data_IF_471504346999
#
_entry.id   IF_471504346999
#
_cell.length_a   1.000
_cell.length_b   1.000
_cell.length_c   1.000
_cell.angle_alpha   90.00
_cell.angle_beta   90.00
_cell.angle_gamma   90.00
#
_symmetry.space_group_name_H-M   'P 1'
#
loop_
_entity.id
_entity.type
_entity.pdbx_description
1 polymer ?
#
# COMPACT_ATOMS: atom_id res chain seq x y z
N UNK A 1 9.06 4.14 -32.74
CA UNK A 1 10.56 4.22 -31.92
C UNK A 1 9.99 4.38 -30.61
N UNK A 2 10.45 3.26 -30.21
CA UNK A 2 10.90 3.09 -28.03
C UNK A 2 10.93 4.42 -27.78
N UNK A 3 10.78 5.26 -26.78
CA UNK A 3 10.58 6.47 -26.67
C UNK A 3 11.88 6.58 -25.41
N UNK A 4 12.95 7.14 -25.84
CA UNK A 4 14.31 7.49 -24.93
C UNK A 4 13.64 7.43 -23.38
N UNK A 5 14.11 6.67 -22.48
CA UNK A 5 13.80 6.98 -21.29
C UNK A 5 14.10 7.73 -20.41
N UNK A 6 13.52 8.63 -19.91
CA UNK A 6 14.36 9.87 -19.40
C UNK A 6 14.35 9.75 -17.34
N UNK A 7 14.10 9.33 -17.08
CA UNK A 7 13.43 8.52 -15.55
C UNK A 7 12.93 7.26 -15.18
N UNK A 8 13.14 6.55 -14.01
CA UNK A 8 12.52 5.97 -13.82
C UNK A 8 11.51 5.54 -12.44
N UNK A 9 10.40 5.33 -12.50
CA UNK A 9 9.20 5.40 -11.32
C UNK A 9 9.57 4.04 -10.67
N UNK A 10 9.82 3.89 -9.57
CA UNK A 10 9.73 2.78 -8.87
C UNK A 10 9.03 3.16 -7.35
N UNK A 11 8.22 2.49 -7.70
CA UNK A 11 7.30 1.56 -6.22
C UNK A 11 7.79 0.27 -5.45
N UNK A 12 8.56 0.43 -4.34
CA UNK A 12 8.70 -0.45 -3.64
C UNK A 12 8.15 -0.73 -2.31
N UNK A 13 7.10 -1.80 -2.20
CA UNK A 13 6.05 -1.93 -1.15
C UNK A 13 7.32 -3.32 -0.25
N UNK A 14 6.41 -3.66 0.83
CA UNK A 14 6.80 -4.54 1.70
C UNK A 14 7.11 -5.81 1.08
N UNK A 15 5.92 -6.00 0.13
CA UNK A 15 5.97 -7.69 -0.53
C UNK A 15 6.16 -7.68 -2.08
N UNK A 16 6.03 -6.35 -2.54
CA UNK A 16 6.29 -6.51 -3.96
C UNK A 16 7.24 -5.00 -4.36
N UNK A 17 7.92 -5.02 -5.33
CA UNK A 17 8.42 -3.88 -6.18
C UNK A 17 8.02 -4.08 -7.37
N UNK A 18 7.60 -2.83 -7.81
CA UNK A 18 7.35 -2.20 -9.58
C UNK A 18 8.21 -1.31 -10.13
N UNK A 19 8.18 -1.19 -11.18
CA UNK A 19 9.23 -0.15 -12.15
C UNK A 19 8.55 0.25 -13.31
N UNK A 20 8.57 1.27 -13.77
CA UNK A 20 8.21 2.64 -14.82
C UNK A 20 9.23 3.16 -15.52
N UNK A 21 9.81 2.91 -16.63
CA UNK A 21 10.61 3.39 -17.13
C UNK A 21 9.71 4.81 -17.91
N UNK A 22 10.23 6.10 -17.84
CA UNK A 22 8.85 7.32 -18.30
C UNK A 22 9.67 8.20 -19.37
N UNK A 23 8.88 8.32 -20.51
CA UNK A 23 9.63 9.33 -21.53
C UNK A 23 9.80 10.71 -21.34
N UNK A 24 10.07 11.27 -22.05
CA UNK A 24 10.09 13.06 -22.30
C UNK A 24 8.61 13.32 -22.56
N UNK A 25 7.86 12.77 -22.92
CA UNK A 25 6.61 13.14 -22.71
C UNK A 25 5.84 12.42 -21.98
N UNK A 26 6.13 11.92 -20.67
CA UNK A 26 5.39 11.59 -19.69
C UNK A 26 5.12 10.20 -20.00
N UNK A 27 5.39 9.54 -20.83
CA UNK A 27 4.95 8.35 -21.40
C UNK A 27 5.78 7.01 -20.83
N UNK A 28 5.02 5.80 -21.14
CA UNK A 28 5.25 4.51 -20.40
C UNK A 28 6.41 4.15 -21.23
N UNK A 29 7.29 3.73 -21.38
CA UNK A 29 8.34 3.22 -22.18
C UNK A 29 8.55 1.87 -21.89
N UNK A 30 8.65 1.23 -20.57
CA UNK A 30 8.69 0.03 -19.82
C UNK A 30 7.82 -0.06 -18.72
N UNK A 31 7.15 -1.07 -18.62
CA UNK A 31 7.03 -1.59 -17.03
C UNK A 31 7.89 -2.89 -16.16
N UNK A 32 8.60 -3.19 -15.17
CA UNK A 32 8.63 -4.28 -14.82
C UNK A 32 8.29 -4.33 -13.82
N UNK A 33 8.74 -5.76 -12.79
CA UNK A 33 8.14 -6.16 -11.54
C UNK A 33 8.87 -7.40 -10.89
N UNK A 34 9.28 -6.88 -9.71
CA UNK A 34 9.77 -8.24 -8.89
C UNK A 34 8.93 -8.35 -7.63
N UNK A 35 9.24 -10.11 -7.52
CA UNK A 35 8.74 -9.93 -5.80
C UNK A 35 9.23 -9.85 -4.68
N UNK A 36 10.48 -9.18 -4.69
CA UNK A 36 11.80 -8.51 -4.13
C UNK A 36 11.16 -7.82 -3.34
N UNK A 37 10.34 -7.63 -2.46
CA UNK A 37 9.90 -6.40 -1.94
C UNK A 37 10.50 -6.48 -0.53
N UNK A 38 10.34 -5.13 0.59
CA UNK A 38 11.37 -5.01 1.92
C UNK A 38 11.31 -6.45 2.69
N UNK A 39 9.98 -6.98 2.53
CA UNK A 39 9.93 -8.08 3.73
C UNK A 39 11.19 -9.19 3.47
N UNK A 40 11.76 -9.56 2.22
CA UNK A 40 12.62 -10.02 1.90
C UNK A 40 13.70 -9.80 1.86
N UNK A 41 14.31 -8.65 1.98
CA UNK A 41 15.77 -8.21 1.85
C UNK A 41 16.35 -7.81 3.00
N UNK A 42 17.72 -7.48 3.21
CA UNK A 42 18.74 -6.98 3.68
C UNK A 42 18.95 -5.65 3.00
N UNK A 43 19.33 -4.74 3.63
CA UNK A 43 19.75 -3.17 3.09
C UNK A 43 20.76 -3.17 2.02
N UNK A 44 21.56 -4.70 2.52
CA UNK A 44 22.83 -4.34 1.03
C UNK A 44 22.06 -4.56 -0.37
N UNK A 45 21.53 -5.89 -0.10
CA UNK A 45 20.28 -6.23 -1.33
C UNK A 45 19.91 -5.32 -2.30
N UNK A 46 19.07 -4.13 -1.81
CA UNK A 46 18.11 -3.27 -2.33
C UNK A 46 19.28 -2.90 -4.17
N UNK A 47 20.66 -2.32 -3.89
CA UNK A 47 21.37 -2.38 -5.32
C UNK A 47 21.58 -3.31 -6.30
N UNK A 48 21.31 -4.50 -5.85
CA UNK A 48 21.69 -5.33 -6.81
C UNK A 48 20.30 -5.59 -7.76
N UNK A 49 19.17 -5.92 -6.58
CA UNK A 49 18.14 -6.12 -7.06
C UNK A 49 17.27 -5.05 -8.33
N UNK A 50 18.23 -3.79 -7.52
CA UNK A 50 17.66 -2.87 -8.95
C UNK A 50 18.19 -2.53 -9.98
N UNK A 51 19.57 -2.72 -9.85
CA UNK A 51 20.29 -2.85 -11.03
C UNK A 51 19.64 -4.13 -12.12
N UNK A 52 19.53 -5.26 -11.19
CA UNK A 52 18.95 -6.48 -12.53
C UNK A 52 17.40 -5.90 -12.58
N UNK A 53 16.86 -5.26 -12.02
CA UNK A 53 15.58 -4.88 -12.34
C UNK A 53 16.08 -3.66 -13.74
N UNK A 54 16.13 -3.16 -14.00
CA UNK A 54 16.67 -2.09 -14.44
C UNK A 54 17.67 -2.69 -15.89
N UNK A 55 18.19 -3.96 -15.61
CA UNK A 55 19.50 -4.03 -16.60
C UNK A 55 18.67 -3.81 -18.01
N UNK A 56 19.49 -3.63 -19.08
CA UNK A 56 19.13 -2.62 -20.04
C UNK A 56 19.02 -1.34 -20.60
N UNK A 57 18.19 -0.92 -19.24
CA UNK A 57 18.09 0.51 -19.41
C UNK A 57 18.88 1.57 -18.78
N UNK A 58 19.89 1.37 -17.97
CA UNK A 58 20.84 1.87 -17.09
C UNK A 58 21.83 2.33 -17.53
N UNK A 59 22.63 2.41 -18.98
CA UNK A 59 23.08 3.22 -19.62
C UNK A 59 23.10 4.43 -19.99
N UNK A 60 21.73 4.72 -20.59
CA UNK A 60 20.93 5.71 -20.62
C UNK A 60 20.46 6.84 -19.25
N UNK A 61 19.88 6.05 -18.30
CA UNK A 61 19.35 6.76 -17.37
C UNK A 61 19.86 6.91 -16.07
N UNK A 62 19.99 7.68 -15.55
CA UNK A 62 20.53 7.53 -14.08
C UNK A 62 19.56 8.28 -12.97
N UNK A 63 18.14 9.30 -13.29
CA UNK A 63 17.37 9.56 -12.31
C UNK A 63 16.17 7.90 -11.95
N UNK A 64 16.64 7.85 -10.59
CA UNK A 64 15.56 6.56 -10.14
C UNK A 64 14.71 7.21 -8.87
N UNK A 65 13.54 7.63 -9.23
CA UNK A 65 12.68 7.83 -7.64
C UNK A 65 11.77 7.08 -7.73
N UNK A 66 12.04 6.71 -6.11
CA UNK A 66 11.10 5.60 -5.18
C UNK A 66 10.64 6.22 -4.12
N UNK A 67 8.83 5.36 -4.37
CA UNK A 67 8.35 5.54 -3.12
C UNK A 67 7.74 4.22 -2.47
N UNK A 68 7.44 4.57 -0.97
CA UNK A 68 7.14 3.34 -0.12
C UNK A 68 8.36 2.59 0.59
N UNK A 69 8.00 1.14 0.67
CA UNK A 69 8.68 0.66 1.98
C UNK A 69 10.46 0.39 2.29
N UNK A 70 10.90 1.24 0.38
CA UNK A 70 12.24 1.42 1.11
C UNK A 70 12.50 2.45 1.20
N UNK A 71 12.06 3.35 2.06
CA UNK A 71 12.38 4.39 2.71
C UNK A 71 12.00 4.14 4.37
N UNK A 72 11.36 3.23 4.69
CA UNK A 72 11.08 2.85 6.42
C UNK A 72 12.94 2.57 6.91
N UNK A 73 12.46 2.63 8.09
CA UNK A 73 13.64 1.91 9.18
C UNK A 73 14.51 0.80 8.67
N UNK A 74 13.70 -0.16 8.56
CA UNK A 74 13.71 -1.18 8.18
C UNK A 74 14.59 -1.45 6.30
N UNK A 75 14.26 -0.75 5.76
CA UNK A 75 14.29 -0.55 4.14
C UNK A 75 15.57 -0.04 3.76
N UNK A 76 15.80 0.28 2.77
CA UNK A 76 17.41 1.02 2.01
C UNK A 76 17.79 1.59 3.06
N UNK A 77 17.30 2.67 3.29
CA UNK A 77 17.35 4.13 4.01
C UNK A 77 16.14 4.43 3.99
N UNK A 78 16.69 5.20 5.33
CA UNK A 78 15.78 5.68 6.15
C UNK A 78 15.33 7.19 5.53
N UNK A 79 14.17 7.27 5.17
CA UNK A 79 13.59 8.43 4.81
C UNK A 79 12.69 9.58 5.44
N UNK A 80 13.09 9.84 6.52
CA UNK A 80 12.05 10.70 7.59
C UNK A 80 10.98 11.31 6.77
N UNK A 81 10.26 11.05 8.24
CA UNK A 81 8.51 11.31 8.20
C UNK A 81 8.42 12.91 7.84
N UNK A 82 7.60 13.34 6.88
CA UNK A 82 7.09 14.78 7.01
C UNK A 82 5.83 14.68 7.67
N UNK A 83 5.96 15.94 8.51
CA UNK A 83 4.89 16.44 9.63
C UNK A 83 3.32 16.48 9.01
N UNK A 84 2.05 16.13 8.93
CA UNK A 84 1.00 16.57 8.83
C UNK A 84 0.48 17.59 9.68
N UNK A 85 -0.06 18.64 9.07
CA UNK A 85 -0.33 19.11 7.58
C UNK A 85 1.02 19.10 6.56
N UNK A 86 0.95 18.30 5.51
CA UNK A 86 2.18 18.43 4.66
C UNK A 86 1.74 19.15 3.30
N UNK A 87 2.04 19.79 2.38
CA UNK A 87 2.59 19.96 1.37
C UNK A 87 2.73 18.83 0.21
N UNK A 88 1.93 17.92 0.05
CA UNK A 88 2.63 16.71 -1.02
C UNK A 88 3.12 17.56 -1.98
N UNK A 89 3.13 18.24 -2.75
CA UNK A 89 3.79 18.58 -3.90
C UNK A 89 5.48 18.94 -3.38
N UNK A 90 5.87 19.05 -1.93
CA UNK A 90 7.11 19.31 -1.69
C UNK A 90 7.59 17.88 -1.08
N UNK A 91 7.02 16.83 -1.55
CA UNK A 91 7.58 15.44 -1.12
C UNK A 91 9.03 15.33 -1.72
N UNK A 92 9.60 15.60 -2.88
CA UNK A 92 10.65 15.44 -3.58
C UNK A 92 11.71 16.09 -3.12
N UNK A 93 11.45 17.16 -2.48
CA UNK A 93 12.33 17.97 -1.30
C UNK A 93 12.89 17.60 0.15
N UNK A 94 11.76 16.29 0.48
CA UNK A 94 12.62 15.52 1.70
C UNK A 94 13.03 14.22 1.37
N UNK A 95 13.54 13.97 -0.08
CA UNK A 95 13.61 12.69 -0.60
C UNK A 95 15.06 12.24 -0.32
N UNK A 96 15.66 11.54 -0.07
CA UNK A 96 16.90 10.60 0.70
C UNK A 96 17.32 9.99 -0.82
N UNK A 97 18.99 10.40 -1.13
CA UNK A 97 19.64 9.54 -1.89
C UNK A 97 20.50 8.36 -0.78
N UNK A 98 20.20 7.04 -1.13
CA UNK A 98 20.26 5.79 -0.37
C UNK A 98 22.03 5.42 -1.19
N UNK A 99 23.20 4.89 -0.88
CA UNK A 99 23.91 4.98 -1.28
C UNK A 99 23.99 3.36 -2.73
N UNK A 100 24.25 3.83 -3.88
CA UNK A 100 24.15 3.08 -4.84
C UNK A 100 25.35 2.70 -5.88
N UNK A 101 26.25 1.91 -5.88
CA UNK A 101 27.34 1.67 -6.98
C UNK A 101 26.25 1.86 -8.17
N UNK A 102 27.28 2.54 -9.40
CA UNK A 102 27.47 2.35 -10.52
C UNK A 102 26.66 3.47 -10.84
N UNK A 103 25.26 3.77 -12.30
CA UNK A 103 25.17 4.88 -13.07
C UNK A 103 23.62 5.33 -12.47
N UNK A 104 23.27 4.57 -11.60
CA UNK A 104 22.32 4.92 -10.90
C UNK A 104 22.22 5.52 -10.00
N UNK A 105 20.86 6.83 -9.50
CA UNK A 105 21.18 7.66 -8.53
C UNK A 105 19.65 7.78 -8.22
N UNK A 106 19.26 6.62 -7.48
CA UNK A 106 17.53 6.84 -6.84
C UNK A 106 17.56 7.70 -5.35
N UNK A 107 16.27 8.19 -5.63
CA UNK A 107 15.87 8.77 -4.65
C UNK A 107 15.03 8.80 -4.08
N UNK A 108 14.73 8.59 -2.70
CA UNK A 108 13.36 7.71 -1.69
C UNK A 108 12.69 8.67 -1.27
N UNK A 109 11.25 8.73 -1.65
CA UNK A 109 10.77 9.46 -0.79
C UNK A 109 10.28 9.83 0.52
N UNK A 110 9.87 10.78 1.29
CA UNK A 110 9.51 10.47 3.07
C UNK A 110 8.10 10.24 2.71
N UNK A 111 7.40 9.24 3.52
CA UNK A 111 6.37 9.32 4.19
C UNK A 111 5.51 10.00 4.79
N UNK A 112 4.58 10.19 5.02
CA UNK A 112 3.85 11.15 6.00
C UNK A 112 3.48 10.81 7.41
N UNK A 113 3.48 12.17 8.29
CA UNK A 113 3.02 11.53 9.59
C UNK A 113 2.41 12.38 10.52
N UNK A 114 1.69 12.03 11.59
CA UNK A 114 0.64 12.48 12.28
C UNK A 114 1.45 12.25 13.94
N UNK A 115 1.79 13.42 14.75
CA UNK A 115 3.01 13.23 15.90
C UNK A 115 2.00 13.75 16.91
N UNK A 116 1.09 14.46 17.03
CA UNK A 116 -0.38 14.57 18.27
C UNK A 116 -0.65 13.30 18.99
N UNK A 117 -0.18 13.97 20.37
CA UNK A 117 -0.54 12.75 21.39
C UNK A 117 -1.66 12.23 21.00
N UNK A 118 -1.90 10.79 20.96
CA UNK A 118 -3.13 10.01 20.59
C UNK A 118 -3.90 10.37 19.79
N UNK A 119 -3.40 10.69 18.58
CA UNK A 119 -3.78 10.88 17.13
C UNK A 119 -2.70 10.68 16.30
N UNK A 120 -1.56 9.42 16.37
CA UNK A 120 -0.40 9.30 16.18
C UNK A 120 -0.61 8.38 15.13
N UNK A 121 -0.37 8.70 13.46
CA UNK A 121 -0.45 7.21 12.52
C UNK A 121 0.92 8.01 11.62
N UNK A 122 0.89 6.97 10.78
CA UNK A 122 2.14 7.09 10.04
C UNK A 122 1.44 6.56 8.32
N UNK A 123 1.50 6.87 7.00
CA UNK A 123 1.89 6.67 6.02
C UNK A 123 3.00 6.68 5.27
N UNK A 124 3.60 5.44 4.43
CA UNK A 124 4.67 5.62 3.25
C UNK A 124 4.33 4.97 1.93
N UNK A 125 4.25 5.57 1.12
CA UNK A 125 4.05 4.83 -0.18
C UNK A 125 2.30 5.68 -0.72
N UNK A 126 1.86 5.71 -0.22
CA UNK A 126 0.09 6.68 -0.05
C UNK A 126 0.50 7.96 -0.32
N UNK A 127 1.35 8.96 0.15
CA UNK A 127 1.50 10.00 0.11
C UNK A 127 1.39 10.75 -1.55
N UNK A 128 2.46 9.47 -2.25
CA UNK A 128 2.81 10.14 -3.30
C UNK A 128 1.79 9.59 -4.00
N UNK A 129 0.68 8.73 -3.81
CA UNK A 129 -1.10 8.10 -4.60
C UNK A 129 -1.69 9.62 -4.66
N UNK A 130 -1.84 9.77 -3.43
CA UNK A 130 -2.38 11.07 -2.85
C UNK A 130 -2.08 12.24 -3.55
N UNK A 131 -0.69 12.31 -3.68
CA UNK A 131 -0.16 13.38 -4.90
C UNK A 131 -0.63 13.70 -6.70
N UNK A 132 -0.76 12.09 -7.15
CA UNK A 132 -1.42 11.65 -7.78
C UNK A 132 -2.10 11.84 -8.20
N UNK A 133 -3.61 11.95 -7.19
CA UNK A 133 -4.72 12.23 -7.02
C UNK A 133 -4.94 13.74 -7.39
N UNK A 134 -4.01 14.55 -6.49
CA UNK A 134 -4.30 15.95 -6.92
C UNK A 134 -3.87 16.50 -8.28
N UNK A 135 -2.76 15.67 -8.75
CA UNK A 135 -2.60 16.11 -10.70
C UNK A 135 -4.42 15.61 -11.32
N UNK A 136 -4.56 14.73 -11.04
CA UNK A 136 -5.99 14.04 -11.80
C UNK A 136 -7.24 14.64 -11.52
N UNK A 137 -7.18 15.09 -10.20
CA UNK A 137 -8.40 16.23 -9.57
C UNK A 137 -7.84 17.39 -9.61
N UNK A 138 -7.35 18.54 -10.42
CA UNK A 138 -6.79 19.14 -9.72
C UNK A 138 -7.79 20.46 -8.66
N UNK A 139 -7.72 20.63 -7.79
CA UNK A 139 -8.14 21.55 -6.72
C UNK A 139 -8.95 20.21 -5.78
N UNK A 140 -9.03 19.10 -5.96
CA UNK A 140 -9.77 17.99 -5.03
C UNK A 140 -9.68 18.55 -3.61
N UNK A 141 -10.97 18.47 -2.99
CA UNK A 141 -11.07 18.92 -1.51
C UNK A 141 -12.00 17.63 -1.10
N UNK A 142 -11.53 16.76 -0.09
CA UNK A 142 -12.11 15.82 1.22
C UNK A 142 -11.56 15.14 1.17
N UNK A 143 -12.42 14.00 1.48
CA UNK A 143 -11.67 12.89 2.01
C UNK A 143 -11.77 11.84 0.82
N UNK A 144 -10.20 11.09 0.71
CA UNK A 144 -9.73 10.09 0.09
C UNK A 144 -9.64 8.75 0.43
N UNK A 145 -10.13 7.55 0.38
CA UNK A 145 -10.29 6.25 0.11
C UNK A 145 -9.35 5.30 0.22
N UNK A 146 -8.14 5.00 0.42
CA UNK A 146 -7.11 4.08 -0.34
C UNK A 146 -6.69 2.89 0.49
N UNK A 147 -7.94 1.63 0.35
CA UNK A 147 -8.19 0.65 0.28
C UNK A 147 -6.77 -0.19 0.45
N UNK A 148 -6.64 -1.30 1.01
CA UNK A 148 -5.17 -1.78 1.44
C UNK A 148 -5.55 -3.40 2.36
N UNK A 149 -4.00 -3.57 3.07
CA UNK A 149 -3.22 -4.38 3.65
C UNK A 149 -3.57 -3.46 5.54
N UNK A 150 -3.58 -1.91 4.64
CA UNK A 150 -3.04 -0.65 5.92
C UNK A 150 -4.80 -0.08 5.34
N UNK A 151 -5.37 0.19 5.22
CA UNK A 151 -6.76 1.45 4.81
C UNK A 151 -6.49 2.56 5.63
N UNK A 152 -6.36 3.70 4.01
CA UNK A 152 -5.78 5.25 4.97
C UNK A 152 -7.04 5.87 4.51
N UNK A 153 -7.89 6.46 5.53
CA UNK A 153 -8.57 7.68 5.03
C UNK A 153 -7.92 8.84 5.28
N UNK A 154 -7.60 9.77 4.02
CA UNK A 154 -6.70 11.17 4.15
C UNK A 154 -7.57 11.88 3.81
N UNK A 155 -7.73 13.70 4.45
CA UNK A 155 -8.22 14.67 4.35
C UNK A 155 -7.29 15.65 3.57
N UNK A 156 -7.66 15.99 2.54
CA UNK A 156 -7.25 16.95 1.10
C UNK A 156 -7.54 18.20 1.25
N UNK A 157 -6.87 18.99 0.91
CA UNK A 157 -7.01 20.37 0.36
C UNK A 157 -6.05 20.37 -0.74
N UNK A 158 -6.58 20.16 -2.02
CA UNK A 158 -5.67 20.40 -3.14
C UNK A 158 -4.66 19.53 -2.89
N UNK A 159 -3.48 20.00 -3.12
CA UNK A 159 -1.95 19.34 -2.56
C UNK A 159 -1.72 19.26 -1.38
N UNK A 160 -2.71 19.71 0.07
CA UNK A 160 -2.01 19.39 1.10
C UNK A 160 -2.86 18.47 1.73
N UNK A 161 -2.13 17.13 2.28
CA UNK A 161 -2.51 16.74 3.31
C UNK A 161 -2.84 16.96 4.36
N UNK A 162 -4.33 17.17 4.97
CA UNK A 162 -4.37 17.77 6.60
C UNK A 162 -4.14 16.53 8.03
N UNK A 163 -4.89 15.77 7.86
CA UNK A 163 -5.21 14.73 8.19
C UNK A 163 -5.19 13.08 7.49
N UNK A 164 -5.35 12.33 8.30
CA UNK A 164 -5.44 10.83 8.03
C UNK A 164 -5.64 9.71 9.24
N UNK A 165 -6.13 8.89 8.92
CA UNK A 165 -6.46 7.53 9.66
C UNK A 165 -6.08 6.07 8.82
N UNK A 166 -5.57 5.30 10.17
CA UNK A 166 -5.43 3.85 9.36
C UNK A 166 -6.53 3.26 10.39
N UNK A 167 -6.62 2.14 8.82
CA UNK A 167 -7.23 0.68 9.75
C UNK A 167 -6.62 -0.60 8.78
N UNK A 168 -6.45 -1.26 9.80
CA UNK A 168 -5.75 -2.66 9.10
C UNK A 168 -6.37 -3.62 8.98
N UNK A 169 -7.54 -3.19 7.94
CA UNK A 169 -8.43 -4.01 8.23
C UNK A 169 -8.32 -5.22 6.87
N UNK A 170 -7.23 -5.23 5.95
CA UNK A 170 -6.69 -6.20 5.55
C UNK A 170 -5.70 -7.10 5.78
N UNK A 171 -4.95 -6.50 7.09
CA UNK A 171 -3.87 -7.20 7.57
C UNK A 171 -4.57 -8.19 8.80
N UNK A 172 -5.69 -7.70 9.55
CA UNK A 172 -6.75 -8.08 10.08
C UNK A 172 -7.51 -9.43 9.77
N UNK A 173 -7.74 -9.49 8.45
CA UNK A 173 -8.29 -10.34 7.66
C UNK A 173 -7.43 -11.68 7.52
N UNK A 174 -6.26 -11.10 6.88
CA UNK A 174 -5.08 -12.13 6.62
C UNK A 174 -4.67 -12.86 8.19
N UNK A 175 -4.17 -12.33 8.90
CA UNK A 175 -4.05 -12.82 10.23
C UNK A 175 -5.38 -13.94 10.88
N UNK A 176 -6.97 -13.68 11.07
CA UNK A 176 -7.69 -14.19 11.02
C UNK A 176 -7.79 -15.37 10.04
N UNK A 177 -7.80 -15.17 8.46
CA UNK A 177 -7.96 -16.34 7.86
C UNK A 177 -6.90 -17.21 8.20
N UNK A 178 -5.84 -16.78 8.56
CA UNK A 178 -4.71 -17.92 8.59
C UNK A 178 -4.06 -18.34 9.96
N UNK A 179 -3.78 -16.99 10.83
CA UNK A 179 -3.52 -18.02 12.30
C UNK A 179 -4.48 -17.87 13.68
N UNK A 180 -5.54 -17.73 13.11
CA UNK A 180 -6.73 -17.92 14.27
C UNK A 180 -7.77 -18.90 13.70
N UNK A 181 -8.62 -19.44 14.87
CA UNK A 181 -9.52 -20.46 14.76
C UNK A 181 -10.18 -20.26 13.31
N UNK A 182 -10.62 -19.18 12.94
CA UNK A 182 -11.06 -18.75 11.89
C UNK A 182 -11.01 -19.74 10.33
N UNK A 183 -9.63 -20.19 10.45
CA UNK A 183 -9.05 -20.92 9.45
C UNK A 183 -9.78 -22.20 8.83
N UNK A 184 -10.19 -22.73 10.32
CA UNK A 184 -11.38 -24.28 10.10
C UNK A 184 -12.37 -23.84 9.43
N UNK A 185 -12.93 -22.56 9.16
CA UNK A 185 -14.00 -22.49 8.25
C UNK A 185 -13.74 -21.31 7.44
N UNK A 186 -12.20 -21.23 6.62
CA UNK A 186 -11.75 -20.34 5.56
C UNK A 186 -10.91 -21.40 4.67
N UNK A 187 -11.00 -22.87 5.08
CA UNK A 187 -9.78 -23.85 4.19
C UNK A 187 -10.47 -24.12 3.19
N UNK A 188 -11.69 -24.13 2.24
CA UNK A 188 -12.44 -24.33 0.82
C UNK A 188 -12.02 -23.24 0.09
N UNK A 189 -12.15 -23.18 -0.80
CA UNK A 189 -13.07 -22.22 -1.81
C UNK A 189 -13.23 -20.89 -1.32
N UNK A 190 -12.56 -19.78 -1.07
CA UNK A 190 -13.28 -18.57 -1.40
C UNK A 190 -14.24 -17.95 -2.14
N UNK A 191 -13.80 -17.67 -3.46
CA UNK A 191 -14.44 -17.28 -4.68
C UNK A 191 -15.91 -17.82 -4.89
N UNK A 192 -16.76 -18.71 -4.19
CA UNK A 192 -17.48 -19.20 -4.76
C UNK A 192 -18.63 -18.29 -4.57
N UNK A 193 -19.68 -18.92 -5.23
CA UNK A 193 -20.81 -18.55 -5.50
C UNK A 193 -21.38 -17.14 -4.28
N UNK A 194 -21.29 -17.71 -2.92
CA UNK A 194 -22.01 -17.10 -2.10
C UNK A 194 -21.47 -16.29 -1.68
N UNK A 195 -20.37 -15.64 -1.78
CA UNK A 195 -19.45 -15.17 -1.26
C UNK A 195 -19.87 -13.42 -0.82
N UNK A 196 -20.63 -13.07 -2.02
CA UNK A 196 -20.99 -11.68 -2.02
C UNK A 196 -22.34 -11.74 -0.96
N UNK A 197 -22.77 -12.66 -0.87
CA UNK A 197 -24.09 -12.83 -0.17
C UNK A 197 -23.17 -12.91 1.16
N UNK A 198 -22.22 -13.60 1.56
CA UNK A 198 -21.12 -13.08 2.88
C UNK A 198 -20.98 -11.68 3.48
N UNK A 199 -20.57 -11.28 2.19
CA UNK A 199 -19.78 -9.54 2.41
C UNK A 199 -21.14 -9.40 2.12
N UNK A 200 -22.52 -9.00 1.94
CA UNK A 200 -23.41 -8.44 1.87
C UNK A 200 -23.96 -8.30 4.02
N UNK A 201 -23.83 -9.37 4.34
CA UNK A 201 -24.58 -10.02 5.52
C UNK A 201 -23.62 -9.55 6.42
N UNK A 202 -21.73 -9.36 6.20
CA UNK A 202 -20.63 -8.69 7.08
C UNK A 202 -20.84 -7.15 7.25
N UNK A 203 -20.95 -6.89 6.00
CA UNK A 203 -21.04 -5.08 5.64
C UNK A 203 -22.24 -4.79 7.05
N UNK A 204 -23.61 -5.21 6.40
CA UNK A 204 -24.31 -4.70 7.24
C UNK A 204 -24.17 -4.91 9.03
N UNK A 205 -23.84 -5.90 9.56
CA UNK A 205 -23.60 -6.05 10.93
C UNK A 205 -22.17 -5.07 11.35
N UNK A 206 -20.89 -5.24 10.83
CA UNK A 206 -20.03 -4.43 10.82
C UNK A 206 -20.54 -2.42 10.94
N UNK A 207 -21.23 -2.17 10.11
CA UNK A 207 -21.85 -0.70 9.61
C UNK A 207 -22.75 -0.60 11.05
N UNK A 208 -23.55 -1.63 11.35
CA UNK A 208 -24.64 -1.39 12.44
C UNK A 208 -24.33 -1.72 13.82
N UNK A 209 -23.27 -2.61 13.93
CA UNK A 209 -22.87 -2.81 15.11
C UNK A 209 -21.32 -3.14 15.67
N UNK A 210 -20.45 -2.09 14.89
CA UNK A 210 -19.18 -1.97 15.10
C UNK A 210 -18.66 -2.07 16.42
N UNK A 211 -19.45 -1.58 17.72
CA UNK A 211 -19.05 -2.15 18.49
C UNK A 211 -19.10 -3.63 19.49
N UNK A 212 -19.56 -4.61 18.28
CA UNK A 212 -19.75 -6.20 18.58
C UNK A 212 -18.48 -7.14 17.94
N UNK A 213 -17.71 -6.16 16.94
CA UNK A 213 -16.77 -6.79 16.37
C UNK A 213 -16.06 -7.74 16.88
N UNK A 214 -15.53 -7.56 17.75
CA UNK A 214 -14.87 -9.38 18.37
C UNK A 214 -15.22 -10.46 18.86
N UNK A 215 -17.20 -9.95 19.17
CA UNK A 215 -17.90 -11.08 19.36
C UNK A 215 -18.60 -11.35 17.90
N UNK A 216 -18.40 -10.70 16.71
CA UNK A 216 -19.37 -10.64 15.48
C UNK A 216 -18.12 -11.75 14.42
N UNK A 217 -17.06 -11.74 15.14
CA UNK A 217 -15.80 -12.69 14.07
C UNK A 217 -16.02 -13.52 14.43
N UNK A 218 -16.49 -14.16 16.01
CA UNK A 218 -16.74 -15.83 16.01
C UNK A 218 -17.77 -16.27 15.47
N UNK A 219 -18.76 -15.40 14.60
CA UNK A 219 -19.64 -15.98 13.59
C UNK A 219 -19.23 -16.59 12.62
N UNK A 220 -18.41 -16.53 12.00
CA UNK A 220 -17.82 -16.90 10.95
C UNK A 220 -18.00 -18.61 11.22
N UNK A 221 -17.01 -18.76 12.49
CA UNK A 221 -17.32 -20.02 12.66
C UNK A 221 -18.16 -20.88 13.57
N UNK A 222 -18.93 -19.94 14.04
CA UNK A 222 -20.24 -20.54 14.08
C UNK A 222 -21.62 -20.79 13.28
N UNK A 223 -21.15 -19.96 12.23
CA UNK A 223 -22.34 -19.98 10.42
C UNK A 223 -22.08 -21.16 10.26
N UNK A 224 -20.36 -21.51 9.85
CA UNK A 224 -19.85 -22.54 8.87
C UNK A 224 -20.40 -24.20 9.95
N UNK A 225 -20.45 -24.33 10.85
CA UNK A 225 -20.28 -25.21 12.43
C UNK A 225 -22.35 -25.41 12.56
N UNK A 226 -22.89 -24.25 12.82
CA UNK A 226 -24.24 -24.49 13.19
C UNK A 226 -25.21 -24.53 12.03
N UNK A 227 -24.40 -23.79 10.44
CA UNK A 227 -26.02 -23.20 9.65
C UNK A 227 -25.49 -23.86 8.08
N UNK A 228 -23.88 -24.10 8.31
CA UNK A 228 -22.98 -25.32 7.14
C UNK A 228 -22.82 -23.98 6.20
N UNK A 229 -22.35 -22.76 6.54
CA UNK A 229 -22.03 -21.48 5.42
C UNK A 229 -20.71 -22.12 5.43
N UNK A 230 -20.19 -21.60 3.49
CA UNK A 230 -19.69 -22.40 2.92
C UNK A 230 -18.61 -21.81 3.20
N UNK A 231 -17.28 -21.85 2.97
CA UNK A 231 -15.54 -21.12 3.12
C UNK A 231 -15.81 -19.69 2.27
N UNK A 232 -16.56 -19.88 0.83
CA UNK A 232 -16.72 -18.78 0.38
C UNK A 232 -17.88 -17.51 1.03
N UNK A 233 -18.81 -18.23 1.40
CA UNK A 233 -19.77 -17.37 2.13
C UNK A 233 -19.11 -16.79 3.48
N UNK A 234 -18.21 -17.46 4.37
CA UNK A 234 -17.73 -17.11 5.76
C UNK A 234 -16.44 -16.36 5.27
N UNK A 235 -15.92 -16.34 4.30
CA UNK A 235 -15.00 -15.09 3.55
C UNK A 235 -15.33 -14.10 3.33
N UNK A 236 -16.64 -14.37 2.42
CA UNK A 236 -17.44 -13.13 2.47
C UNK A 236 -17.60 -12.35 3.72
N UNK A 237 -18.81 -13.32 4.65
CA UNK A 237 -18.83 -12.49 5.82
C UNK A 237 -17.67 -11.44 6.36
N UNK A 238 -16.35 -12.38 6.59
CA UNK A 238 -14.87 -11.44 7.09
C UNK A 238 -15.04 -10.72 6.82
N UNK A 239 -14.53 -10.50 5.26
CA UNK A 239 -14.20 -9.17 4.64
C UNK A 239 -15.27 -8.40 4.57
N UNK A 240 -16.59 -8.37 4.65
CA UNK A 240 -17.50 -7.15 4.88
C UNK A 240 -17.61 -6.83 6.27
N UNK A 241 -17.43 -7.56 7.04
CA UNK A 241 -17.18 -7.32 8.32
C UNK A 241 -16.57 -6.59 8.77
N UNK A 242 -15.02 -6.34 8.21
CA UNK A 242 -13.47 -5.39 8.45
C UNK A 242 -13.93 -4.96 7.44
#
# INVERSE_FOLDING_TARGET
MAGQVEWVAVDWGTSNLRAWGIDADGGIAFSRSSPDGMGKLSREQYPGVLTALLQGVADDVSEVLICGMAGARQGWAEAPYLDAPAELGKLAAGAVAPDMPGPLHPRILPGVCLRDLGAEDVMRGEETQLLGLSALVPGFSGLAVMPGTHSKWAMLEGTRLTRFSSAMTGEIFELLRTHSVLRHSLGGDLEGEDRDLGFDAGLDQGLTHPERLTATLFKVRAGSLLSGRSSAWCAGFLSGLL
#
